data_IF_821134505341
#
_entry.id   IF_821134505341
#
_cell.length_a   1.000
_cell.length_b   1.000
_cell.length_c   1.000
_cell.angle_alpha   90.00
_cell.angle_beta   90.00
_cell.angle_gamma   90.00
#
_symmetry.space_group_name_H-M   'P 1'
#
loop_
_entity.id
_entity.type
_entity.pdbx_description
1 polymer ?
#
# COMPACT_ATOMS: atom_id res chain seq x y z
N UNK A 1 -9.85 1.85 3.18
CA UNK A 1 -8.36 1.78 3.18
C UNK A 1 -8.12 3.27 2.98
N UNK A 2 -6.78 3.75 3.63
CA UNK A 2 -6.77 5.22 3.70
C UNK A 2 -5.67 5.78 3.05
N UNK A 3 -4.97 6.60 2.58
CA UNK A 3 -3.89 7.44 2.25
C UNK A 3 -3.50 9.19 2.86
N UNK A 4 -2.72 9.45 3.11
CA UNK A 4 -2.10 10.72 3.51
C UNK A 4 -3.02 11.33 2.85
N UNK A 5 -3.68 12.61 3.89
CA UNK A 5 -4.52 13.51 3.32
C UNK A 5 -3.62 14.55 2.52
N UNK A 6 -4.15 15.11 1.26
CA UNK A 6 -3.59 15.88 0.81
C UNK A 6 -2.55 15.76 -0.03
N UNK A 7 -2.51 13.96 -0.10
CA UNK A 7 -1.74 13.74 -0.85
C UNK A 7 -2.57 12.00 -1.12
N UNK A 8 -2.72 11.85 -2.71
CA UNK A 8 -3.37 10.69 -2.96
C UNK A 8 -2.91 9.93 -3.95
N UNK A 9 -1.16 9.31 -3.54
CA UNK A 9 -0.26 8.50 -4.43
C UNK A 9 -1.16 7.79 -5.26
N UNK A 10 -2.30 6.71 -4.16
CA UNK A 10 -2.56 5.66 -4.80
C UNK A 10 -3.43 5.71 -5.98
N UNK A 11 -4.50 6.65 -6.19
CA UNK A 11 -5.50 7.11 -7.12
C UNK A 11 -4.47 7.55 -8.07
N UNK A 12 -3.94 8.95 -8.03
CA UNK A 12 -2.64 9.02 -9.32
C UNK A 12 -2.03 8.22 -10.19
N UNK A 13 -1.73 7.30 -9.18
CA UNK A 13 -0.75 5.93 -9.37
C UNK A 13 -2.21 5.08 -10.20
N UNK A 14 -3.28 4.64 -9.88
CA UNK A 14 -4.37 4.06 -10.45
C UNK A 14 -4.92 4.72 -11.69
N UNK A 15 -4.86 5.63 -11.86
CA UNK A 15 -5.14 6.91 -13.05
C UNK A 15 -4.31 6.60 -14.01
N UNK A 16 -2.87 6.09 -13.98
CA UNK A 16 -2.20 5.19 -15.35
C UNK A 16 -2.27 4.61 -16.03
N UNK A 17 -3.91 3.21 -15.46
CA UNK A 17 -3.12 2.20 -15.77
C UNK A 17 -5.38 2.37 -16.39
N UNK A 18 -5.11 1.28 -17.66
CA UNK A 18 -6.57 0.81 -17.91
C UNK A 18 -7.85 0.20 -17.20
N UNK A 19 -9.43 -0.08 -17.53
CA UNK A 19 -9.80 -0.30 -16.20
C UNK A 19 -9.64 -2.15 -16.02
N UNK A 20 -9.10 -2.71 -16.79
CA UNK A 20 -8.82 -3.88 -16.34
C UNK A 20 -7.91 -4.18 -15.22
N UNK A 21 -7.15 -3.37 -15.30
CA UNK A 21 -5.50 -3.41 -13.98
C UNK A 21 -6.54 -2.39 -12.49
N UNK A 22 -7.32 -1.34 -13.09
CA UNK A 22 -8.29 -0.71 -11.38
C UNK A 22 -8.93 -2.12 -11.44
N UNK A 23 -9.81 -2.20 -12.04
CA UNK A 23 -11.00 -3.47 -11.56
C UNK A 23 -10.02 -4.55 -11.08
N UNK A 24 -8.81 -5.10 -11.31
CA UNK A 24 -7.87 -5.85 -10.55
C UNK A 24 -7.17 -5.83 -9.24
N UNK A 25 -6.67 -4.04 -9.20
CA UNK A 25 -6.10 -3.52 -8.30
C UNK A 25 -7.94 -3.71 -6.83
N UNK A 26 -8.95 -2.97 -7.11
CA UNK A 26 -10.37 -3.04 -6.35
C UNK A 26 -10.36 -4.69 -5.99
N UNK A 27 -10.16 -5.46 -6.53
CA UNK A 27 -10.46 -6.86 -6.08
C UNK A 27 -9.37 -7.49 -4.98
N UNK A 28 -8.49 -7.04 -5.36
CA UNK A 28 -7.06 -7.36 -4.43
C UNK A 28 -7.56 -6.33 -2.90
N UNK A 29 -7.60 -5.05 -3.08
CA UNK A 29 -8.33 -4.16 -2.01
C UNK A 29 -9.36 -4.90 -1.25
N UNK A 30 -10.10 -5.27 -1.96
CA UNK A 30 -11.64 -6.07 -0.96
C UNK A 30 -10.85 -7.18 -0.25
N UNK A 31 -9.86 -8.30 -1.18
CA UNK A 31 -9.88 -9.05 -0.81
C UNK A 31 -8.64 -9.02 1.01
N UNK A 32 -7.76 -7.79 0.93
CA UNK A 32 -7.29 -7.58 1.94
C UNK A 32 -7.97 -6.89 2.74
N UNK A 33 -9.27 -6.14 2.66
CA UNK A 33 -10.11 -5.74 3.88
C UNK A 33 -10.89 -6.77 4.77
N UNK A 34 -11.23 -7.86 4.21
CA UNK A 34 -11.78 -8.80 4.54
C UNK A 34 -10.74 -9.63 5.66
N UNK A 35 -11.47 -9.78 6.97
CA UNK A 35 -10.47 -10.10 7.82
C UNK A 35 -10.42 -11.52 7.90
N UNK A 36 -11.76 -12.14 7.01
CA UNK A 36 -11.41 -14.18 6.78
C UNK A 36 -10.29 -14.28 5.88
N UNK A 37 -9.61 -13.56 4.67
CA UNK A 37 -8.51 -13.78 3.74
C UNK A 37 -7.57 -13.60 4.95
N UNK A 38 -6.48 -14.72 4.29
CA UNK A 38 -5.32 -14.73 4.97
C UNK A 38 -4.79 -13.25 4.67
N UNK A 39 -3.85 -12.61 5.06
CA UNK A 39 -2.62 -12.01 4.56
C UNK A 39 -1.79 -12.73 4.26
N UNK A 40 -1.15 -13.35 3.19
CA UNK A 40 -0.15 -13.60 2.82
C UNK A 40 -0.39 -14.37 1.36
N UNK A 41 0.79 -14.30 0.87
CA UNK A 41 1.14 -14.68 -0.11
C UNK A 41 0.22 -16.06 -0.76
N UNK A 42 -0.18 -15.65 -1.87
CA UNK A 42 0.70 -14.96 -3.17
C UNK A 42 0.02 -13.68 -3.21
N UNK A 43 -0.96 -12.73 -2.34
CA UNK A 43 -1.60 -11.21 -2.71
C UNK A 43 -0.80 -10.68 -2.22
N UNK A 44 -0.31 -11.09 -0.70
CA UNK A 44 0.34 -10.09 0.59
C UNK A 44 1.88 -10.66 0.86
N UNK A 45 2.66 -9.88 1.35
CA UNK A 45 3.76 -10.27 1.81
C UNK A 45 3.98 -9.25 2.89
N UNK A 46 4.76 -9.97 4.17
CA UNK A 46 4.87 -9.53 5.43
C UNK A 46 5.92 -9.61 5.45
N UNK A 47 6.95 -8.21 5.64
CA UNK A 47 7.99 -8.20 5.81
C UNK A 47 8.59 -8.19 7.36
N UNK A 48 9.87 -9.17 7.34
CA UNK A 48 9.78 -9.58 8.57
C UNK A 48 11.45 -9.38 9.18
N UNK A 49 11.70 -8.67 8.49
CA UNK A 49 13.42 -7.93 8.64
C UNK A 49 13.16 -6.45 10.01
N UNK A 50 13.52 -6.90 10.73
CA UNK A 50 13.44 -5.50 11.96
C UNK A 50 13.15 -4.40 11.71
N UNK A 51 13.51 -3.46 10.50
CA UNK A 51 13.77 -2.38 9.91
C UNK A 51 12.14 -2.17 9.66
N UNK A 52 11.63 -3.15 8.84
CA UNK A 52 10.39 -3.30 8.10
C UNK A 52 9.41 -3.75 8.33
N UNK A 53 9.23 -4.29 10.03
CA UNK A 53 8.35 -5.18 10.48
C UNK A 53 6.81 -4.83 10.08
N UNK A 54 6.93 -3.33 10.22
CA UNK A 54 5.24 -2.88 10.05
C UNK A 54 4.79 -2.86 8.91
N UNK A 55 5.40 -2.75 7.82
CA UNK A 55 5.27 -2.99 6.75
C UNK A 55 4.82 -4.17 5.76
N UNK A 56 3.86 -3.70 5.02
CA UNK A 56 3.65 -5.25 4.42
C UNK A 56 3.76 -4.79 2.78
N UNK A 57 3.28 -5.64 1.71
CA UNK A 57 3.37 -5.29 0.51
C UNK A 57 2.56 -5.85 -0.11
N UNK A 58 1.61 -5.36 -0.78
CA UNK A 58 0.07 -6.04 -1.51
C UNK A 58 0.77 -6.24 -3.30
N UNK A 59 0.58 -7.57 -3.99
CA UNK A 59 1.09 -7.91 -5.01
C UNK A 59 -0.03 -8.13 -5.79
N UNK A 60 -0.22 -7.52 -7.22
CA UNK A 60 -0.98 -8.04 -8.27
C UNK A 60 -0.32 -8.02 -9.21
N UNK A 61 -0.52 -8.44 -10.19
CA UNK A 61 0.00 -8.76 -11.89
C UNK A 61 -0.73 -8.66 -12.68
N UNK A 62 -0.83 -7.90 -13.85
CA UNK A 62 -1.70 -7.55 -14.67
C UNK A 62 -1.25 -7.54 -16.19
N UNK A 63 -1.80 -8.10 -17.03
CA UNK A 63 -0.53 -8.48 -18.19
C UNK A 63 0.57 -8.10 -17.99
N UNK A 64 1.64 -8.19 -18.36
CA UNK A 64 3.50 -8.79 -17.78
C UNK A 64 4.06 -6.99 -16.96
N UNK A 65 2.58 -6.52 -16.25
CA UNK A 65 3.14 -5.53 -15.27
C UNK A 65 2.87 -5.65 -13.91
N UNK A 66 3.72 -5.89 -13.21
CA UNK A 66 4.27 -6.42 -11.53
C UNK A 66 3.98 -5.08 -10.89
N UNK A 67 2.48 -4.91 -9.81
CA UNK A 67 1.99 -3.87 -9.47
C UNK A 67 2.20 -3.96 -8.15
N UNK A 68 3.07 -3.31 -7.04
CA UNK A 68 3.14 -3.48 -5.77
C UNK A 68 2.61 -2.26 -4.60
N UNK A 69 2.36 -2.63 -3.63
CA UNK A 69 1.74 -1.55 -2.82
C UNK A 69 2.16 -1.59 -1.39
N UNK A 70 2.96 -0.78 -1.17
CA UNK A 70 3.70 -0.95 0.58
C UNK A 70 2.00 -0.49 1.16
N UNK A 71 1.86 -1.26 2.75
CA UNK A 71 0.61 -0.28 3.54
C UNK A 71 1.12 -0.59 4.52
N UNK A 72 0.54 -0.58 5.83
CA UNK A 72 0.64 -1.06 7.43
C UNK A 72 -0.86 -0.54 7.71
N UNK A 73 -0.64 -1.02 9.15
CA UNK A 73 -1.52 -0.98 9.47
C UNK A 73 -2.08 0.14 10.78
N UNK A 74 -2.83 0.69 11.17
CA UNK A 74 -2.99 1.68 12.15
C UNK A 74 -4.28 1.23 12.69
N UNK A 75 -4.24 0.54 14.10
CA UNK A 75 -5.07 -0.73 14.46
C UNK A 75 -5.41 -1.48 13.55
N UNK A 76 -6.92 -1.43 12.81
CA UNK A 76 -7.52 -2.09 12.38
C UNK A 76 -7.87 -1.92 10.70
N UNK A 77 -7.25 -0.44 10.67
CA UNK A 77 -6.99 0.53 9.35
C UNK A 77 -6.15 0.47 8.45
N UNK A 78 -6.28 -0.07 7.36
CA UNK A 78 -5.23 -0.33 6.07
C UNK A 78 -4.96 1.00 5.26
N UNK A 79 -2.90 1.17 5.78
CA UNK A 79 -2.86 3.05 5.36
C UNK A 79 -2.18 2.55 4.37
N UNK A 80 -2.42 2.99 3.18
CA UNK A 80 -1.60 2.87 1.79
C UNK A 80 -0.66 3.82 1.60
N UNK A 81 0.87 3.79 1.43
CA UNK A 81 1.36 4.44 1.77
C UNK A 81 2.66 4.80 0.32
N UNK A 82 2.73 3.52 -0.28
CA UNK A 82 3.05 4.08 -1.97
C UNK A 82 2.79 2.59 -3.17
N UNK A 83 2.80 3.03 -4.03
CA UNK A 83 2.40 2.18 -4.98
C UNK A 83 3.64 2.16 -6.30
N UNK A 84 4.15 1.37 -6.77
CA UNK A 84 5.42 0.99 -7.93
C UNK A 84 4.83 0.18 -8.90
N UNK A 85 5.33 0.41 -9.90
CA UNK A 85 5.66 -1.01 -10.62
C UNK A 85 7.09 -2.06 -10.25
N UNK A 86 7.53 -2.66 -10.00
CA UNK A 86 8.42 -3.44 -9.54
C UNK A 86 9.12 -3.63 -10.89
N UNK A 87 10.40 -3.86 -11.27
CA UNK A 87 11.13 -4.10 -12.13
C UNK A 87 12.80 -5.05 -11.48
N UNK A 88 12.87 -4.55 -10.51
CA UNK A 88 14.23 -5.10 -10.13
C UNK A 88 14.06 -5.25 -8.09
N UNK A 89 14.58 -5.63 -7.57
CA UNK A 89 14.73 -5.77 -5.99
C UNK A 89 15.19 -4.25 -5.51
N UNK A 90 16.15 -3.75 -6.07
CA UNK A 90 16.17 -2.15 -5.48
C UNK A 90 14.72 -1.45 -5.70
N UNK A 91 13.63 -1.92 -6.57
CA UNK A 91 12.78 -0.92 -6.53
C UNK A 91 11.65 -1.00 -5.44
N UNK A 92 11.80 -2.48 -4.65
CA UNK A 92 11.09 -2.96 -3.27
C UNK A 92 12.24 -2.45 -2.48
N UNK A 93 13.38 -2.01 -2.08
CA UNK A 93 13.80 -1.62 -0.72
C UNK A 93 13.77 0.10 -1.02
N UNK A 94 13.69 0.80 -2.04
CA UNK A 94 13.83 2.20 -2.17
C UNK A 94 12.25 2.43 -1.71
N UNK A 95 11.12 1.73 -2.39
CA UNK A 95 9.53 1.78 -1.67
C UNK A 95 9.85 1.65 -0.27
N UNK A 96 10.23 0.66 0.65
CA UNK A 96 10.13 0.53 1.54
C UNK A 96 10.70 1.46 2.11
N UNK A 97 11.91 2.05 2.14
CA UNK A 97 12.49 3.29 2.76
C UNK A 97 11.74 4.44 2.67
N UNK A 98 11.17 4.88 1.39
CA UNK A 98 10.26 5.73 1.48
C UNK A 98 9.07 6.00 1.99
N UNK A 99 8.22 4.12 2.41
CA UNK A 99 7.57 3.98 2.98
C UNK A 99 7.52 4.58 4.92
N UNK A 100 8.97 4.28 5.12
CA UNK A 100 9.46 4.46 6.36
C UNK A 100 9.51 5.66 6.76
N UNK A 101 9.85 7.08 5.79
CA UNK A 101 9.79 8.33 5.50
C UNK A 101 8.09 9.13 6.03
N UNK A 102 7.22 8.13 5.16
CA UNK A 102 6.06 8.27 5.36
C UNK A 102 5.39 8.23 6.66
N UNK A 103 5.76 6.71 7.18
CA UNK A 103 5.25 6.77 8.74
C UNK A 103 5.58 7.45 9.74
N UNK A 104 6.91 7.89 9.46
CA UNK A 104 7.62 8.79 10.51
C UNK A 104 6.84 10.19 10.42
N UNK A 105 6.52 10.69 9.09
CA UNK A 105 5.67 12.25 8.86
C UNK A 105 4.37 12.27 9.62
N UNK A 106 3.84 10.58 9.08
CA UNK A 106 2.22 10.59 9.90
C UNK A 106 2.44 10.71 11.56
N UNK A 107 3.64 9.99 11.92
CA UNK A 107 3.48 9.92 13.53
C UNK A 107 3.84 11.45 13.91
N UNK A 108 4.96 12.23 13.40
CA UNK A 108 5.44 13.78 13.68
C UNK A 108 4.15 14.58 13.59
N UNK A 109 3.26 14.55 12.42
CA UNK A 109 2.61 15.52 11.77
C UNK A 109 1.42 15.86 13.00
N UNK A 110 0.62 14.46 13.61
CA UNK A 110 -0.69 15.11 14.61
C UNK A 110 -0.99 13.82 15.46
N UNK A 111 -1.27 14.25 16.75
CA UNK A 111 -1.18 13.50 17.85
C UNK A 111 -2.07 12.00 17.72
N UNK A 112 -3.43 12.58 17.09
CA UNK A 112 -3.97 11.07 16.05
C UNK A 112 -3.86 11.24 15.01
N UNK A 113 -2.94 9.61 14.59
CA UNK A 113 -2.47 10.01 12.92
C UNK A 113 -3.74 10.00 11.73
N UNK A 114 -5.29 9.59 12.35
CA UNK A 114 -6.22 9.34 11.12
C UNK A 114 -6.96 10.81 11.31
N UNK A 115 -6.32 11.94 11.81
CA UNK A 115 -6.77 13.53 11.05
C UNK A 115 -5.73 13.78 9.87
N UNK A 116 -4.67 12.61 9.61
CA UNK A 116 -3.92 13.08 8.11
C UNK A 116 -4.46 12.34 7.35
N UNK A 117 -5.49 11.32 7.24
CA UNK A 117 -5.64 10.42 6.19
C UNK A 117 -6.86 10.89 5.55
N UNK A 118 -6.90 10.21 4.34
CA UNK A 118 -8.41 10.25 3.34
C UNK A 118 -8.59 8.89 2.85
N UNK A 119 -9.81 8.20 2.88
CA UNK A 119 -9.92 7.66 2.46
C UNK A 119 -9.92 7.14 0.92
N UNK A 120 -9.18 6.28 0.67
CA UNK A 120 -9.26 5.47 -0.99
C UNK A 120 -10.12 4.58 -1.95
N UNK A 121 -10.13 5.84 -2.87
CA UNK A 121 -11.29 5.06 -3.75
C UNK A 121 -10.58 5.25 -5.06
N UNK A 122 -10.75 3.73 -5.72
CA UNK A 122 -10.16 3.78 -7.26
C UNK A 122 -11.80 3.02 -8.06
#
# INVERSE_FOLDING_TARGET
MYSKDGENPIAAFAGNFNDKIKKKMRFVFHYISDERNPLKEPHVKHFTIEKYKRLYELRLKASNTMIRIIYFHINEDIVLLHAFVKRDKRDTEQALDYALKLIDKIDAEASDPRELLMEVTI
#
